data_IF_203382794601
#
_entry.id   IF_203382794601
#
_cell.length_a   1.000
_cell.length_b   1.000
_cell.length_c   1.000
_cell.angle_alpha   90.00
_cell.angle_beta   90.00
_cell.angle_gamma   90.00
#
_symmetry.space_group_name_H-M   'P 1'
#
loop_
_entity.id
_entity.type
_entity.pdbx_description
1 polymer ?
#
# COMPACT_ATOMS: atom_id res chain seq x y z
N UNK A 1 23.63 -21.88 -33.10
CA UNK A 1 24.16 -20.90 -33.69
C UNK A 1 25.52 -21.29 -34.67
N UNK A 2 26.42 -21.85 -33.78
CA UNK A 2 27.22 -22.70 -35.15
C UNK A 2 26.29 -23.97 -36.25
N UNK A 3 25.84 -24.92 -35.19
CA UNK A 3 25.21 -25.19 -36.15
C UNK A 3 24.42 -24.69 -37.15
N UNK A 4 23.71 -23.83 -36.72
CA UNK A 4 22.64 -23.12 -37.68
C UNK A 4 23.31 -22.34 -38.86
N UNK A 5 24.80 -22.35 -38.79
CA UNK A 5 25.72 -21.39 -39.64
C UNK A 5 25.48 -20.16 -39.51
N UNK A 6 24.97 -19.85 -38.05
CA UNK A 6 25.02 -17.66 -38.13
C UNK A 6 26.49 -17.70 -37.59
N UNK A 7 27.66 -18.76 -37.16
CA UNK A 7 28.68 -17.88 -36.58
C UNK A 7 29.45 -19.15 -36.89
N UNK A 8 30.76 -18.23 -37.20
CA UNK A 8 32.11 -19.68 -37.58
C UNK A 8 32.86 -19.45 -35.78
N UNK A 9 33.37 -20.10 -35.70
CA UNK A 9 34.58 -19.89 -34.60
C UNK A 9 35.94 -20.56 -35.33
N UNK A 10 36.77 -19.74 -35.42
CA UNK A 10 38.04 -19.68 -35.77
C UNK A 10 39.34 -19.60 -34.36
N UNK A 11 40.23 -20.15 -34.43
CA UNK A 11 41.06 -20.23 -33.42
C UNK A 11 42.28 -18.73 -33.05
N UNK A 12 42.56 -18.30 -32.45
CA UNK A 12 43.46 -17.16 -32.18
C UNK A 12 44.78 -17.55 -32.46
N UNK A 13 45.37 -16.58 -32.64
CA UNK A 13 47.08 -17.01 -33.31
C UNK A 13 47.85 -17.42 -31.69
N UNK A 14 47.39 -17.55 -30.59
CA UNK A 14 48.18 -18.10 -29.65
C UNK A 14 47.19 -19.54 -29.20
N UNK A 15 46.01 -20.02 -30.06
CA UNK A 15 45.60 -21.32 -29.56
C UNK A 15 44.84 -21.23 -28.46
N UNK A 16 44.98 -20.28 -27.67
CA UNK A 16 43.81 -20.64 -26.11
C UNK A 16 42.68 -19.58 -26.57
N UNK A 17 42.74 -18.63 -27.16
CA UNK A 17 41.68 -17.74 -27.50
C UNK A 17 40.75 -18.69 -28.54
N UNK A 18 39.20 -18.43 -28.50
CA UNK A 18 38.49 -18.86 -29.67
C UNK A 18 37.78 -17.24 -29.99
N UNK A 19 38.02 -16.87 -31.39
CA UNK A 19 37.20 -16.01 -32.32
C UNK A 19 36.02 -16.52 -32.78
N UNK A 20 34.67 -15.27 -32.26
CA UNK A 20 33.53 -16.14 -32.95
C UNK A 20 33.50 -14.47 -33.82
N UNK A 21 33.03 -15.33 -35.19
CA UNK A 21 32.78 -14.28 -35.90
C UNK A 21 31.42 -14.71 -36.78
N UNK A 22 30.37 -13.92 -36.73
CA UNK A 22 29.51 -13.66 -37.81
C UNK A 22 29.71 -14.07 -38.71
N UNK A 23 28.97 -15.56 -39.50
CA UNK A 23 28.94 -15.78 -41.08
C UNK A 23 28.21 -14.84 -42.32
N UNK A 24 28.08 -14.58 -42.78
CA UNK A 24 27.56 -13.73 -43.98
C UNK A 24 26.03 -14.28 -43.54
N UNK A 25 25.17 -15.50 -43.70
CA UNK A 25 23.97 -15.58 -43.27
C UNK A 25 23.84 -14.91 -41.84
N UNK A 26 24.44 -15.03 -40.83
CA UNK A 26 23.96 -14.34 -39.06
C UNK A 26 24.08 -13.25 -39.58
N UNK A 27 25.05 -12.61 -40.35
CA UNK A 27 25.01 -10.79 -40.99
C UNK A 27 23.99 -10.47 -41.40
N UNK A 28 23.43 -11.27 -42.42
CA UNK A 28 21.74 -10.80 -42.67
C UNK A 28 20.48 -11.12 -41.93
N UNK A 29 20.94 -12.24 -40.46
CA UNK A 29 19.88 -12.34 -39.90
C UNK A 29 19.89 -11.32 -38.66
N UNK A 30 21.00 -10.50 -38.88
CA UNK A 30 21.25 -9.44 -37.58
C UNK A 30 20.61 -8.22 -38.34
N UNK A 31 20.94 -7.95 -39.39
CA UNK A 31 20.34 -6.74 -40.61
C UNK A 31 18.66 -6.80 -40.18
N UNK A 32 18.46 -7.82 -40.28
CA UNK A 32 16.51 -8.10 -40.10
C UNK A 32 16.33 -7.96 -38.89
N UNK A 33 17.17 -8.51 -37.73
CA UNK A 33 16.48 -8.30 -36.16
C UNK A 33 17.02 -7.16 -35.57
N UNK A 34 17.83 -6.38 -36.13
CA UNK A 34 18.76 -5.07 -35.80
C UNK A 34 17.37 -3.98 -35.80
N UNK A 35 16.49 -3.71 -36.90
CA UNK A 35 15.13 -2.81 -36.68
C UNK A 35 14.50 -3.07 -35.79
N UNK A 36 13.88 -4.19 -35.50
CA UNK A 36 12.81 -4.76 -34.81
C UNK A 36 13.55 -4.52 -32.76
N UNK A 37 14.55 -5.01 -33.03
CA UNK A 37 15.09 -5.06 -31.66
C UNK A 37 15.42 -3.10 -31.22
N UNK A 38 15.79 -2.62 -31.75
CA UNK A 38 15.54 -0.66 -31.68
C UNK A 38 14.08 -0.45 -31.36
N UNK A 39 13.09 -0.72 -32.58
CA UNK A 39 11.74 -0.62 -32.27
C UNK A 39 11.41 -0.94 -30.69
N UNK A 40 11.63 -2.10 -30.18
CA UNK A 40 11.35 -2.73 -29.15
C UNK A 40 12.19 -2.16 -27.85
N UNK A 41 13.48 -1.70 -28.13
CA UNK A 41 14.11 -0.90 -27.31
C UNK A 41 13.64 0.69 -27.18
N UNK A 42 13.22 1.08 -28.06
CA UNK A 42 12.72 2.11 -28.37
C UNK A 42 10.85 2.41 -27.84
N UNK A 43 10.09 1.47 -27.99
CA UNK A 43 8.89 0.92 -27.40
C UNK A 43 9.29 1.22 -25.32
N UNK A 44 9.91 0.19 -25.42
CA UNK A 44 10.33 0.00 -23.80
C UNK A 44 10.80 1.73 -23.14
N UNK A 45 11.39 2.08 -23.71
CA UNK A 45 12.14 3.58 -23.43
C UNK A 45 10.65 4.81 -23.31
N UNK A 46 10.29 4.25 -24.48
CA UNK A 46 8.53 5.20 -24.51
C UNK A 46 7.79 4.83 -23.26
N UNK A 47 7.32 3.53 -22.90
CA UNK A 47 7.19 3.20 -21.24
C UNK A 47 7.27 3.70 -20.19
N UNK A 48 9.61 3.88 -20.25
CA UNK A 48 9.66 4.44 -19.09
C UNK A 48 9.21 5.73 -19.14
N UNK A 49 9.53 6.11 -20.27
CA UNK A 49 8.95 7.40 -20.42
C UNK A 49 7.79 8.28 -19.75
N UNK A 50 6.89 7.44 -19.76
CA UNK A 50 5.37 7.36 -19.35
C UNK A 50 4.90 7.43 -17.79
N UNK A 51 5.76 6.52 -17.53
CA UNK A 51 6.11 6.17 -16.04
C UNK A 51 6.87 6.94 -14.90
N UNK A 52 6.14 7.73 -13.93
CA UNK A 52 7.29 8.58 -13.01
C UNK A 52 8.07 8.05 -12.52
N UNK A 53 7.97 6.28 -12.89
CA UNK A 53 9.69 6.42 -12.09
C UNK A 53 10.03 5.35 -13.00
N UNK A 54 12.01 5.76 -13.06
CA UNK A 54 12.49 5.25 -14.02
C UNK A 54 12.75 3.43 -13.58
N UNK A 55 12.32 2.32 -13.95
CA UNK A 55 12.20 1.22 -13.95
C UNK A 55 13.50 0.70 -14.32
N UNK A 56 14.10 0.57 -15.33
CA UNK A 56 15.25 0.22 -15.59
C UNK A 56 16.66 0.30 -14.61
N UNK A 57 16.23 1.90 -14.45
CA UNK A 57 17.24 2.69 -13.59
C UNK A 57 17.07 1.87 -11.86
N UNK A 58 16.17 1.94 -11.85
CA UNK A 58 15.70 1.41 -9.97
C UNK A 58 16.48 -0.45 -10.36
N UNK A 59 15.81 -1.05 -11.28
CA UNK A 59 16.59 -2.47 -10.93
C UNK A 59 18.11 -2.49 -11.33
N UNK A 60 18.50 -1.86 -12.34
CA UNK A 60 20.13 -2.05 -12.39
C UNK A 60 20.58 -1.48 -11.25
N UNK A 61 19.97 -0.83 -10.29
CA UNK A 61 20.56 0.33 -9.30
C UNK A 61 20.40 -0.85 -8.07
N UNK A 62 19.13 -1.56 -8.04
CA UNK A 62 19.28 -2.59 -7.24
C UNK A 62 20.25 -3.64 -7.24
N UNK A 63 20.38 -4.42 -8.76
CA UNK A 63 21.36 -5.34 -9.16
C UNK A 63 22.65 -4.83 -8.32
N UNK A 64 23.16 -3.53 -8.82
CA UNK A 64 24.45 -3.00 -8.97
C UNK A 64 24.47 -3.25 -7.32
N UNK A 65 23.41 -3.06 -6.25
CA UNK A 65 23.31 -2.85 -4.58
C UNK A 65 23.44 -4.01 -4.42
N UNK A 66 22.88 -5.21 -4.79
CA UNK A 66 23.62 -6.53 -4.47
C UNK A 66 24.52 -7.65 -4.74
N UNK A 67 24.80 -7.00 -5.81
CA UNK A 67 26.54 -7.12 -6.41
C UNK A 67 27.24 -6.94 -5.62
N UNK A 68 27.21 -5.65 -4.75
CA UNK A 68 28.32 -4.72 -3.76
C UNK A 68 28.50 -5.52 -2.41
N UNK A 69 27.36 -6.20 -2.37
CA UNK A 69 27.44 -6.78 -0.71
C UNK A 69 25.87 -8.01 -0.86
N UNK A 70 26.27 -9.23 -0.29
CA UNK A 70 25.51 -10.45 -0.75
C UNK A 70 24.25 -9.76 0.33
N UNK A 71 23.23 -11.14 0.35
CA UNK A 71 22.46 -10.77 1.28
C UNK A 71 22.93 -11.49 2.37
N UNK A 72 24.05 -12.45 2.74
CA UNK A 72 24.71 -12.84 4.00
C UNK A 72 25.66 -11.93 4.79
N UNK A 73 26.08 -10.97 3.85
CA UNK A 73 27.04 -10.15 4.36
C UNK A 73 26.17 -9.18 4.83
N UNK A 74 24.73 -8.89 4.24
CA UNK A 74 23.90 -7.69 4.90
C UNK A 74 23.51 -8.24 6.07
N UNK A 75 23.14 -9.46 6.36
CA UNK A 75 22.71 -10.01 7.84
C UNK A 75 23.50 -10.13 8.59
N UNK A 76 24.90 -10.17 8.47
CA UNK A 76 26.17 -10.46 9.08
C UNK A 76 26.28 -8.77 9.37
N UNK A 77 26.42 -7.52 8.49
CA UNK A 77 26.80 -6.19 9.19
C UNK A 77 25.73 -5.90 10.11
N UNK A 78 24.34 -6.52 9.75
CA UNK A 78 23.12 -5.88 10.53
C UNK A 78 23.44 -6.26 12.05
N UNK A 79 23.58 -7.35 12.37
CA UNK A 79 23.93 -8.69 13.42
C UNK A 79 24.81 -7.73 14.27
N UNK A 80 26.20 -7.26 13.26
CA UNK A 80 27.25 -6.38 14.04
C UNK A 80 26.98 -5.03 14.96
N UNK A 81 25.45 -4.20 13.89
CA UNK A 81 24.93 -2.89 14.68
C UNK A 81 24.36 -2.98 15.45
N UNK A 82 23.54 -4.66 15.85
CA UNK A 82 23.29 -4.72 17.12
C UNK A 82 24.08 -5.37 17.99
N UNK A 83 25.17 -5.49 17.84
CA UNK A 83 26.30 -6.29 19.21
C UNK A 83 27.40 -4.97 19.72
N UNK A 84 27.28 -3.84 19.03
CA UNK A 84 28.22 -2.74 19.00
C UNK A 84 27.48 -1.18 19.79
N UNK A 85 26.65 -1.46 20.56
CA UNK A 85 25.89 -0.60 21.25
C UNK A 85 27.22 -0.35 22.46
N UNK A 86 27.91 0.11 22.33
CA UNK A 86 28.68 0.75 24.10
C UNK A 86 28.13 1.89 24.05
N UNK A 87 27.85 2.28 25.51
CA UNK A 87 27.40 3.45 26.23
C UNK A 87 28.11 4.37 26.33
N UNK A 88 27.94 5.76 25.58
CA UNK A 88 28.97 6.76 25.96
C UNK A 88 28.19 7.83 26.04
N UNK A 89 28.09 8.53 27.16
CA UNK A 89 28.14 9.95 27.71
C UNK A 89 27.52 11.21 26.62
N UNK A 90 26.79 11.43 27.51
CA UNK A 90 26.03 13.22 26.99
C UNK A 90 26.74 14.42 26.35
N UNK A 91 26.93 14.57 25.54
CA UNK A 91 27.14 16.29 25.23
C UNK A 91 26.28 16.80 24.88
N UNK A 92 26.19 17.96 25.15
CA UNK A 92 24.69 18.33 24.97
C UNK A 92 24.24 19.39 23.51
N UNK A 93 23.20 18.67 22.39
CA UNK A 93 22.71 19.49 21.78
C UNK A 93 21.60 20.31 22.22
N UNK A 94 20.78 21.64 21.91
CA UNK A 94 19.83 22.24 22.66
C UNK A 94 18.22 21.23 22.10
N UNK A 95 18.01 20.47 24.09
CA UNK A 95 16.54 19.88 23.54
C UNK A 95 15.36 21.07 23.76
N UNK A 96 15.03 21.49 22.22
CA UNK A 96 13.91 21.87 22.43
C UNK A 96 12.83 21.01 21.53
N UNK A 97 12.74 20.20 22.76
CA UNK A 97 11.74 18.94 22.94
C UNK A 97 10.18 19.65 22.39
N UNK A 98 9.89 19.88 20.80
CA UNK A 98 8.31 20.03 21.18
C UNK A 98 7.49 18.83 20.85
N UNK A 99 6.63 18.70 22.01
CA UNK A 99 5.61 17.50 22.10
C UNK A 99 4.92 17.39 21.78
N UNK A 100 5.41 17.00 20.50
CA UNK A 100 4.42 16.39 18.84
C UNK A 100 3.68 15.18 18.80
N UNK A 101 4.14 14.54 20.29
CA UNK A 101 3.52 12.96 20.38
C UNK A 101 2.70 13.16 22.25
N UNK A 102 2.48 14.12 22.51
CA UNK A 102 1.76 13.99 23.55
C UNK A 102 0.22 14.12 24.32
N UNK A 103 -0.59 13.95 22.97
CA UNK A 103 -1.94 13.77 22.96
C UNK A 103 -2.45 12.85 22.32
N UNK A 104 -2.86 11.28 22.81
CA UNK A 104 -2.90 10.77 22.51
C UNK A 104 -4.80 10.37 22.86
N UNK A 105 -5.61 10.36 21.93
CA UNK A 105 -7.30 9.83 21.77
C UNK A 105 -8.03 10.71 21.26
N UNK A 106 -8.21 12.22 21.26
CA UNK A 106 -9.18 12.58 20.28
C UNK A 106 -8.47 13.18 18.72
N UNK A 107 -7.28 12.60 18.40
CA UNK A 107 -6.45 12.40 17.17
C UNK A 107 -7.25 11.17 15.70
N UNK A 108 -7.93 10.37 16.79
CA UNK A 108 -8.01 9.37 15.57
C UNK A 108 -9.11 9.42 14.13
N UNK A 109 -10.41 10.32 14.53
CA UNK A 109 -11.05 10.83 14.14
C UNK A 109 -10.67 11.77 12.62
N UNK A 110 -9.91 12.68 13.29
CA UNK A 110 -9.44 14.08 12.48
C UNK A 110 -8.31 13.63 11.87
N UNK A 111 -7.22 12.39 11.80
CA UNK A 111 -6.15 12.69 11.22
C UNK A 111 -6.19 10.92 10.40
N UNK A 112 -7.00 10.52 10.08
CA UNK A 112 -6.86 9.22 8.90
C UNK A 112 -7.30 10.01 7.39
N UNK A 113 -6.78 9.54 6.34
CA UNK A 113 -7.07 9.80 4.97
C UNK A 113 -8.45 9.05 5.02
N UNK A 114 -9.52 10.19 4.50
CA UNK A 114 -10.79 9.92 3.87
C UNK A 114 -10.15 9.39 2.58
N UNK A 115 -11.34 8.55 1.77
CA UNK A 115 -11.44 7.87 0.72
C UNK A 115 -11.70 8.93 -0.50
N UNK A 116 -11.41 9.03 -1.77
CA UNK A 116 -11.90 9.61 -2.52
C UNK A 116 -13.27 9.46 -3.27
N UNK A 117 -14.05 10.42 -4.08
CA UNK A 117 -15.45 10.39 -4.17
C UNK A 117 -15.57 9.03 -5.18
N UNK A 118 -13.99 8.75 -5.97
CA UNK A 118 -14.38 8.04 -7.07
C UNK A 118 -14.48 6.57 -6.48
N UNK A 119 -14.03 5.99 -5.36
CA UNK A 119 -14.27 4.91 -5.03
C UNK A 119 -15.43 4.63 -4.19
N UNK A 120 -16.70 5.28 -4.30
CA UNK A 120 -18.09 5.13 -3.79
C UNK A 120 -18.55 4.88 -4.76
N UNK A 121 -18.28 6.22 -6.33
CA UNK A 121 -18.62 6.35 -7.45
C UNK A 121 -18.39 4.94 -7.76
N UNK A 122 -17.24 4.19 -8.26
CA UNK A 122 -16.89 2.70 -8.93
C UNK A 122 -17.75 1.60 -8.62
N UNK A 123 -17.45 1.78 -6.63
CA UNK A 123 -19.06 0.67 -6.29
C UNK A 123 -20.14 0.76 -6.74
N UNK A 124 -20.69 1.93 -6.28
CA UNK A 124 -21.91 1.84 -6.73
C UNK A 124 -22.08 1.74 -8.59
N UNK A 125 -21.46 2.25 -9.03
CA UNK A 125 -21.17 1.99 -10.50
C UNK A 125 -21.35 0.57 -11.14
N UNK A 126 -20.74 -0.20 -10.04
CA UNK A 126 -20.87 -1.55 -10.61
C UNK A 126 -22.45 -2.89 -9.97
N UNK A 127 -22.89 -1.99 -9.20
CA UNK A 127 -24.19 -2.36 -8.97
C UNK A 127 -25.21 -2.20 -10.01
N UNK A 128 -25.90 -3.47 -10.17
CA UNK A 128 -27.70 -3.01 -10.93
C UNK A 128 -28.61 -2.70 -10.52
N UNK A 129 -28.50 -2.28 -9.05
CA UNK A 129 -29.30 -1.05 -7.91
C UNK A 129 -28.12 -0.78 -7.25
N UNK A 130 -29.16 0.50 -6.72
CA UNK A 130 -27.94 0.68 -5.74
C UNK A 130 -29.39 0.88 -4.82
N UNK A 131 -30.27 0.37 -3.71
CA UNK A 131 -31.45 0.56 -2.79
C UNK A 131 -30.48 0.21 -1.55
N UNK A 132 -29.08 -0.76 -1.28
CA UNK A 132 -28.78 -0.83 0.13
C UNK A 132 -27.32 -1.25 0.27
N UNK A 133 -26.53 -0.30 0.58
CA UNK A 133 -24.95 -0.58 0.64
C UNK A 133 -25.04 -1.03 1.97
N UNK A 134 -24.13 -2.08 2.16
CA UNK A 134 -23.77 -2.88 3.89
C UNK A 134 -22.22 -2.64 3.43
N UNK A 135 -21.55 -1.28 4.64
CA UNK A 135 -20.29 -0.95 4.87
C UNK A 135 -19.44 -1.95 6.52
N UNK A 136 -18.91 -2.73 6.13
CA UNK A 136 -18.82 -3.90 7.55
C UNK A 136 -17.31 -3.52 7.76
N UNK A 137 -17.80 -3.52 9.02
CA UNK A 137 -16.25 -2.90 9.78
C UNK A 137 -15.85 -1.54 9.37
N UNK A 138 -17.45 -0.56 9.57
CA UNK A 138 -17.19 1.02 8.93
C UNK A 138 -16.51 1.62 10.10
N UNK A 139 -15.97 1.61 10.79
CA UNK A 139 -15.16 2.56 11.88
C UNK A 139 -16.33 3.15 12.28
N UNK A 140 -15.58 5.03 12.07
CA UNK A 140 -16.60 5.69 11.89
C UNK A 140 -17.03 6.68 10.51
N UNK A 141 -17.52 5.25 9.48
CA UNK A 141 -18.02 6.00 8.81
C UNK A 141 -17.33 6.99 8.09
N UNK A 142 -16.38 6.30 7.39
CA UNK A 142 -15.24 7.16 6.37
C UNK A 142 -15.84 6.97 5.05
N UNK A 143 -16.01 5.42 4.65
CA UNK A 143 -16.58 5.25 3.55
C UNK A 143 -18.23 5.24 3.64
N UNK A 144 -19.14 5.09 4.64
CA UNK A 144 -20.62 5.06 4.66
C UNK A 144 -21.02 6.55 4.06
N UNK A 145 -20.17 7.74 4.92
CA UNK A 145 -20.49 8.45 4.52
C UNK A 145 -20.92 8.98 2.79
N UNK A 146 -19.37 8.39 1.74
CA UNK A 146 -19.79 8.51 0.58
C UNK A 146 -20.72 7.77 -0.08
N UNK A 147 -20.79 6.28 0.19
CA UNK A 147 -21.68 5.54 -0.48
C UNK A 147 -23.34 5.82 -0.23
N UNK A 148 -23.80 6.90 0.92
CA UNK A 148 -24.96 7.90 1.29
C UNK A 148 -25.26 8.65 0.37
N UNK A 149 -24.03 9.02 -0.30
CA UNK A 149 -24.57 9.99 -1.70
C UNK A 149 -24.91 8.95 -3.36
N UNK A 150 -24.72 7.88 -3.10
CA UNK A 150 -24.88 7.03 -4.55
C UNK A 150 -25.80 5.78 -3.51
N UNK A 151 -26.28 5.54 -2.78
CA UNK A 151 -27.40 4.32 -2.35
C UNK A 151 -28.79 4.77 -1.69
N UNK A 152 -29.75 4.16 -1.59
CA UNK A 152 -31.03 5.11 -0.71
C UNK A 152 -30.85 4.96 0.64
N UNK A 153 -30.13 3.28 0.58
CA UNK A 153 -29.32 3.25 2.53
C UNK A 153 -28.20 2.85 2.17
N UNK A 154 -28.03 2.93 3.54
CA UNK A 154 -26.46 2.08 3.73
C UNK A 154 -26.53 1.78 5.15
N UNK A 155 -26.67 0.46 5.75
CA UNK A 155 -26.16 0.10 6.51
C UNK A 155 -24.44 -0.40 6.88
N UNK A 156 -24.10 0.35 7.99
CA UNK A 156 -23.03 0.56 8.29
C UNK A 156 -22.89 -0.15 9.44
N UNK A 157 -21.67 -1.31 10.10
CA UNK A 157 -21.54 -1.87 10.66
C UNK A 157 -20.16 -1.82 11.52
N UNK A 158 -20.43 -1.92 12.42
CA UNK A 158 -18.29 -2.07 13.24
C UNK A 158 -19.07 -2.52 14.72
N UNK A 159 -17.74 -3.22 15.38
CA UNK A 159 -17.70 -3.88 16.89
C UNK A 159 -17.53 -3.28 17.85
N UNK A 160 -16.98 -1.96 17.33
CA UNK A 160 -16.53 -0.72 18.33
C UNK A 160 -17.02 0.51 18.70
N UNK A 161 -18.08 0.42 20.05
CA UNK A 161 -19.42 1.30 19.55
C UNK A 161 -18.39 2.54 20.03
N UNK A 162 -17.09 2.40 20.50
CA UNK A 162 -16.57 3.97 20.04
C UNK A 162 -16.27 4.63 18.83
N UNK A 163 -16.40 3.66 18.16
CA UNK A 163 -15.78 4.10 16.60
C UNK A 163 -17.54 4.81 16.02
N UNK A 164 -18.59 4.16 16.61
CA UNK A 164 -19.42 4.22 15.69
C UNK A 164 -20.19 5.88 16.55
N UNK A 165 -19.89 6.05 17.71
CA UNK A 165 -20.19 6.85 18.72
C UNK A 165 -19.41 8.31 17.89
N UNK A 166 -18.71 8.27 17.41
CA UNK A 166 -17.82 9.14 16.28
C UNK A 166 -18.08 9.20 14.88
N UNK A 167 -18.98 8.40 14.45
CA UNK A 167 -19.63 8.18 13.26
C UNK A 167 -20.34 8.96 12.85
N UNK A 168 -20.20 9.81 11.53
CA UNK A 168 -21.05 11.15 11.09
C UNK A 168 -22.54 10.40 10.83
N UNK A 169 -22.98 11.12 11.04
CA UNK A 169 -24.52 11.04 10.92
C UNK A 169 -24.92 11.46 9.57
N UNK A 170 -25.56 10.96 8.53
CA UNK A 170 -26.39 11.24 7.95
C UNK A 170 -28.12 10.68 7.98
N UNK A 171 -28.86 10.76 7.54
CA UNK A 171 -30.50 10.68 6.99
C UNK A 171 -31.00 9.05 6.41
N UNK A 172 -29.99 9.01 5.52
CA UNK A 172 -29.96 7.31 4.99
C UNK A 172 -28.91 6.47 5.71
N UNK A 173 -28.54 6.81 6.97
CA UNK A 173 -27.27 5.98 7.32
C UNK A 173 -27.48 4.93 8.52
N UNK A 174 -28.06 4.21 8.34
CA UNK A 174 -28.01 3.53 9.93
C UNK A 174 -26.95 2.48 10.15
N UNK A 175 -26.19 3.13 11.43
CA UNK A 175 -25.06 2.97 12.28
C UNK A 175 -25.37 1.48 13.28
N UNK A 176 -24.77 0.65 13.44
CA UNK A 176 -25.49 -0.66 14.07
C UNK A 176 -23.30 -1.62 15.04
N UNK A 177 -24.12 -1.98 15.80
CA UNK A 177 -23.19 -2.58 16.42
C UNK A 177 -23.01 -3.90 16.47
N UNK A 178 -22.60 -4.29 15.37
CA UNK A 178 -22.54 -5.92 14.99
C UNK A 178 -21.22 -6.69 14.09
N UNK A 179 -21.02 -7.79 14.63
CA UNK A 179 -19.42 -8.25 14.08
C UNK A 179 -20.20 -8.50 12.14
N UNK A 180 -18.52 -8.57 11.44
CA UNK A 180 -18.46 -9.04 10.45
C UNK A 180 -19.59 -10.15 9.93
N UNK A 181 -19.04 -11.42 10.90
CA UNK A 181 -19.41 -12.90 11.20
C UNK A 181 -21.36 -12.81 11.23
N UNK A 182 -21.82 -12.23 12.08
CA UNK A 182 -23.30 -11.64 11.95
C UNK A 182 -24.31 -10.58 11.35
N UNK A 183 -24.47 -10.62 10.51
CA UNK A 183 -25.23 -9.39 10.22
C UNK A 183 -26.75 -9.27 10.32
N UNK A 184 -27.43 -8.31 10.81
CA UNK A 184 -28.62 -8.04 11.25
C UNK A 184 -29.65 -7.78 9.22
N UNK A 185 -29.17 -7.76 8.89
CA UNK A 185 -29.45 -7.56 7.62
C UNK A 185 -29.90 -8.49 6.87
N UNK A 186 -31.48 -8.23 6.56
CA UNK A 186 -31.99 -9.40 5.85
C UNK A 186 -31.62 -9.82 4.38
N UNK A 187 -31.58 -11.29 4.21
CA UNK A 187 -31.60 -12.01 3.38
C UNK A 187 -31.81 -11.40 2.20
N UNK A 188 -30.72 -11.69 0.81
CA UNK A 188 -31.14 -11.21 -0.42
C UNK A 188 -31.29 -9.46 -0.90
N UNK A 189 -31.32 -8.93 0.66
CA UNK A 189 -31.48 -7.65 0.11
C UNK A 189 -30.28 -6.41 -0.27
N UNK A 190 -29.05 -6.72 0.25
CA UNK A 190 -27.88 -5.64 0.15
C UNK A 190 -27.62 -6.01 -1.61
N UNK A 191 -27.42 -5.28 -2.15
CA UNK A 191 -26.26 -4.80 -3.69
C UNK A 191 -25.36 -3.98 -3.43
N UNK A 192 -24.73 -4.20 -2.20
CA UNK A 192 -23.30 -3.77 -2.32
C UNK A 192 -23.38 -4.07 -0.78
N UNK A 193 -22.26 -5.14 -0.92
CA UNK A 193 -21.26 -5.86 0.62
C UNK A 193 -19.96 -5.17 0.38
N UNK A 194 -19.34 -4.49 1.42
CA UNK A 194 -17.84 -3.40 1.12
C UNK A 194 -17.24 -3.91 2.90
N UNK A 195 -15.92 -3.92 2.79
CA UNK A 195 -15.47 -4.05 4.19
C UNK A 195 -14.04 -3.04 3.63
N UNK A 196 -14.12 -1.78 4.30
CA UNK A 196 -13.08 -0.70 3.98
C UNK A 196 -11.78 -1.36 4.84
N UNK A 197 -10.86 -1.45 5.12
CA UNK A 197 -10.05 -1.70 5.98
C UNK A 197 -9.80 -2.55 7.06
N UNK A 198 -11.01 -3.17 6.62
CA UNK A 198 -11.01 -4.26 8.45
C UNK A 198 -11.25 -5.77 7.64
N UNK A 199 -11.17 -6.11 6.46
CA UNK A 199 -11.13 -7.56 6.35
C UNK A 199 -10.52 -8.63 6.68
N UNK A 200 -9.29 -8.16 7.36
CA UNK A 200 -8.02 -8.68 7.80
C UNK A 200 -8.38 -9.30 9.40
N UNK A 201 -9.18 -8.54 10.07
CA UNK A 201 -9.43 -8.57 11.27
C UNK A 201 -10.68 -10.24 11.36
N UNK A 202 -11.16 -10.41 10.32
CA UNK A 202 -12.49 -11.35 10.01
C UNK A 202 -12.33 -12.21 10.17
N UNK A 203 -13.33 -13.58 10.57
CA UNK A 203 -13.44 -14.79 10.32
C UNK A 203 -14.03 -14.84 8.62
N UNK A 204 -12.94 -14.88 8.03
CA UNK A 204 -13.30 -14.29 6.30
C UNK A 204 -14.41 -15.72 5.86
N UNK A 205 -13.78 -17.01 5.93
CA UNK A 205 -15.05 -18.02 5.79
C UNK A 205 -16.28 -17.93 7.02
N UNK A 206 -16.42 -17.31 7.77
CA UNK A 206 -18.17 -16.76 8.27
C UNK A 206 -18.52 -15.78 7.53
N UNK A 207 -17.49 -14.90 7.24
CA UNK A 207 -18.27 -13.23 6.64
C UNK A 207 -18.50 -13.90 5.58
N UNK A 208 -17.57 -14.73 4.84
CA UNK A 208 -18.36 -14.51 3.09
C UNK A 208 -19.60 -16.24 3.03
N UNK A 209 -20.15 -16.60 4.34
CA UNK A 209 -21.31 -16.98 4.46
C UNK A 209 -22.68 -16.08 4.90
N UNK A 210 -22.23 -15.14 5.19
CA UNK A 210 -22.89 -14.28 5.63
C UNK A 210 -23.44 -12.97 4.38
N UNK A 211 -21.92 -13.02 3.75
CA UNK A 211 -22.19 -11.86 2.82
C UNK A 211 -22.95 -12.65 1.13
N UNK A 212 -22.89 -14.16 1.09
CA UNK A 212 -24.35 -14.69 0.58
C UNK A 212 -25.66 -14.66 0.90
N UNK A 213 -25.43 -14.59 1.94
CA UNK A 213 -26.84 -14.94 3.14
C UNK A 213 -28.03 -13.99 2.51
N UNK A 214 -26.58 -12.61 2.79
CA UNK A 214 -27.50 -11.12 2.67
C UNK A 214 -27.49 -10.56 1.24
N UNK A 215 -26.62 -10.74 0.32
CA UNK A 215 -26.25 -10.32 -0.94
C UNK A 215 -27.44 -11.10 -1.52
N UNK A 216 -28.05 -9.81 -2.41
CA UNK A 216 -29.00 -9.89 -3.82
C UNK A 216 -28.28 -10.53 -4.72
N UNK A 217 -28.99 -12.08 -5.61
CA UNK A 217 -28.15 -12.61 -6.28
C UNK A 217 -27.37 -11.65 -7.30
N UNK A 218 -25.98 -11.58 -7.87
CA UNK A 218 -25.63 -10.45 -8.49
C UNK A 218 -25.01 -9.43 -7.91
N UNK A 219 -25.66 -9.20 -6.22
CA UNK A 219 -25.06 -7.92 -5.64
C UNK A 219 -23.31 -8.61 -5.88
N UNK A 220 -22.50 -6.93 -5.29
CA UNK A 220 -20.96 -6.50 -5.74
C UNK A 220 -20.12 -6.37 -4.12
N UNK A 221 -19.45 -7.72 -3.91
CA UNK A 221 -18.67 -7.52 -2.88
C UNK A 221 -17.40 -7.12 -3.04
N UNK A 222 -17.20 -6.12 -2.28
CA UNK A 222 -15.84 -5.85 -2.22
C UNK A 222 -14.54 -5.48 -0.60
N UNK A 223 -13.19 -6.15 -0.88
CA UNK A 223 -12.89 -5.64 -0.04
C UNK A 223 -11.87 -5.03 -0.20
N UNK A 224 -11.87 -3.72 0.39
CA UNK A 224 -10.89 -2.31 0.16
C UNK A 224 -10.08 -1.80 0.78
N UNK A 225 -9.24 -1.53 0.86
CA UNK A 225 -7.81 -1.18 1.65
C UNK A 225 -6.61 0.15 0.83
N UNK A 226 -6.14 1.27 1.89
CA UNK A 226 -5.67 2.20 1.66
C UNK A 226 -3.99 1.14 2.16
N UNK A 227 -2.83 1.37 1.12
CA UNK A 227 -1.66 0.69 1.26
C UNK A 227 -0.71 1.72 2.54
N UNK A 228 0.77 1.52 1.76
CA UNK A 228 1.49 2.13 2.38
C UNK A 228 2.01 3.90 2.25
N UNK A 229 1.34 4.88 2.94
CA UNK A 229 1.66 6.29 2.22
C UNK A 229 3.13 6.51 2.08
N UNK A 230 2.67 7.08 0.45
CA UNK A 230 4.36 8.05 -0.13
C UNK A 230 4.12 9.08 0.05
N UNK A 231 5.30 10.29 0.09
CA UNK A 231 5.34 11.62 0.12
C UNK A 231 5.53 11.72 -1.69
N UNK A 232 4.99 12.51 -2.05
CA UNK A 232 5.71 13.11 -3.95
C UNK A 232 6.79 13.81 -3.52
N UNK A 233 7.93 13.51 -4.04
CA UNK A 233 9.26 13.78 -3.73
C UNK A 233 10.18 13.50 -3.35
N UNK A 234 11.55 14.08 -2.51
CA UNK A 234 12.86 13.41 -2.15
C UNK A 234 12.32 12.80 -0.46
N UNK A 235 11.17 13.83 0.07
CA UNK A 235 11.12 12.96 1.54
C UNK A 235 10.81 11.22 1.59
N UNK A 236 9.97 11.25 0.32
CA UNK A 236 9.51 9.79 0.23
C UNK A 236 10.50 8.53 0.77
N UNK A 237 11.77 8.87 0.47
CA UNK A 237 12.78 7.60 0.62
C UNK A 237 12.83 7.42 2.29
N UNK A 238 12.55 8.48 2.96
CA UNK A 238 12.68 8.60 4.34
C UNK A 238 11.61 7.85 5.06
N UNK A 239 10.78 8.38 4.31
CA UNK A 239 9.16 7.99 4.79
C UNK A 239 9.34 6.67 4.74
N UNK A 240 9.82 5.53 3.75
CA UNK A 240 9.57 4.34 3.52
C UNK A 240 10.66 3.76 3.91
N UNK A 241 11.77 4.40 4.49
CA UNK A 241 13.07 3.46 5.07
C UNK A 241 12.32 3.62 6.76
N UNK A 242 11.78 3.87 6.97
CA UNK A 242 10.86 4.49 8.24
C UNK A 242 10.38 3.35 8.98
N UNK A 243 8.97 3.59 7.62
CA UNK A 243 8.09 2.31 7.35
C UNK A 243 8.44 0.52 7.59
N UNK A 244 9.60 0.77 5.97
CA UNK A 244 9.89 -0.97 6.13
C UNK A 244 11.27 -1.19 6.64
N UNK A 245 11.73 -0.51 7.70
CA UNK A 245 12.84 -0.99 8.37
C UNK A 245 12.77 -0.74 9.75
N UNK A 246 12.48 0.90 10.01
CA UNK A 246 12.13 1.02 11.88
C UNK A 246 11.23 0.63 12.41
N UNK A 247 10.12 0.50 11.90
CA UNK A 247 8.70 0.55 12.67
C UNK A 247 8.42 -1.03 11.35
N UNK A 248 8.95 -2.12 11.34
CA UNK A 248 9.12 -3.50 11.00
C UNK A 248 8.41 -4.24 11.77
N UNK A 249 9.43 -4.37 13.20
CA UNK A 249 9.05 -5.39 14.45
C UNK A 249 7.26 -4.85 14.84
N UNK A 250 7.28 -3.96 14.87
CA UNK A 250 5.80 -3.46 15.41
C UNK A 250 4.32 -3.03 15.03
N UNK A 251 5.03 -3.82 13.29
CA UNK A 251 3.05 -4.10 13.05
C UNK A 251 2.80 -5.49 12.97
N UNK A 252 1.49 -5.35 13.31
CA UNK A 252 0.87 -6.35 13.43
C UNK A 252 0.44 -7.68 12.20
N UNK A 253 1.01 -9.20 12.56
CA UNK A 253 0.92 -9.53 11.41
C UNK A 253 -0.41 -9.90 10.36
N UNK A 254 -1.41 -9.18 10.67
CA UNK A 254 -2.46 -8.73 9.41
C UNK A 254 -2.20 -7.30 8.80
N UNK A 255 -1.12 -6.67 8.87
CA UNK A 255 -1.07 -5.47 7.91
C UNK A 255 -0.14 -5.64 7.03
N UNK A 256 0.29 -7.35 6.53
CA UNK A 256 0.97 -7.70 5.76
C UNK A 256 -0.09 -8.48 4.19
N UNK A 257 -1.35 -8.39 4.89
CA UNK A 257 -2.58 -8.62 3.96
C UNK A 257 -3.05 -6.84 2.96
N UNK A 258 -2.54 -5.89 4.08
CA UNK A 258 -2.93 -4.70 3.51
C UNK A 258 -2.34 -4.11 2.48
N UNK A 259 -1.35 -4.22 3.35
CA UNK A 259 0.13 -3.94 2.19
C UNK A 259 0.58 -4.63 0.77
N UNK A 260 0.00 -5.87 0.46
CA UNK A 260 -0.17 -6.59 -0.55
C UNK A 260 -1.56 -6.53 -1.11
N UNK A 261 -2.40 -5.35 -0.49
CA UNK A 261 -4.36 -4.88 -1.35
C UNK A 261 -4.81 -6.14 -1.52
N UNK A 262 -5.03 -6.95 -0.21
CA UNK A 262 -5.52 -8.20 0.03
C UNK A 262 -5.66 -9.29 -1.02
N UNK A 263 -4.14 -9.11 -1.92
CA UNK A 263 -3.94 -10.76 -2.71
C UNK A 263 -4.01 -11.86 -2.35
N UNK A 264 -3.59 -12.03 -1.15
CA UNK A 264 -3.03 -12.99 -0.48
C UNK A 264 -4.74 -14.22 0.56
N UNK A 265 -5.85 -13.06 0.74
CA UNK A 265 -6.76 -13.44 1.24
C UNK A 265 -7.49 -14.48 0.70
N UNK A 266 -8.19 -15.53 1.28
CA UNK A 266 -9.02 -16.09 0.48
C UNK A 266 -10.56 -15.06 -0.19
N UNK A 267 -11.03 -15.43 -1.57
CA UNK A 267 -12.28 -14.38 -2.06
C UNK A 267 -12.72 -15.76 -3.12
N UNK A 268 -13.82 -16.03 -2.20
CA UNK A 268 -14.63 -17.28 -3.16
C UNK A 268 -15.76 -16.87 -3.93
N UNK A 269 -15.83 -15.66 -4.78
CA UNK A 269 -16.59 -15.07 -5.47
C UNK A 269 -15.80 -14.91 -6.59
N UNK A 270 -16.63 -14.64 -8.07
CA UNK A 270 -16.03 -13.87 -9.26
C UNK A 270 -15.46 -12.83 -9.44
N UNK A 271 -14.12 -12.62 -9.52
CA UNK A 271 -13.28 -11.38 -9.68
C UNK A 271 -13.52 -10.72 -10.36
N UNK A 272 -12.76 -9.46 -10.55
CA UNK A 272 -12.49 -8.84 -11.97
C UNK A 272 -11.52 -7.56 -11.34
N UNK A 273 -10.57 -6.90 -12.17
CA UNK A 273 -9.90 -6.00 -11.88
C UNK A 273 -10.19 -4.86 -11.25
N UNK A 274 -9.82 -4.12 -10.33
CA UNK A 274 -10.03 -3.38 -9.73
C UNK A 274 -9.58 -2.12 -11.04
N UNK A 275 -10.26 -0.80 -10.72
CA UNK A 275 -9.04 -0.04 -10.89
C UNK A 275 -8.13 0.69 -10.07
N UNK A 276 -7.22 1.30 -10.61
CA UNK A 276 -6.53 2.06 -10.16
C UNK A 276 -6.54 3.43 -9.32
N UNK A 277 -7.40 3.16 -7.70
CA UNK A 277 -7.70 4.81 -7.28
C UNK A 277 -6.34 4.79 -5.72
N UNK A 278 -6.45 6.19 -5.65
CA UNK A 278 -5.36 6.73 -4.90
C UNK A 278 -6.27 7.83 -3.91
N UNK A 279 -5.57 8.17 -2.57
CA UNK A 279 -6.25 8.74 -1.92
C UNK A 279 -4.72 9.44 -1.75
N UNK A 280 -5.56 11.14 -2.05
CA UNK A 280 -4.11 12.49 -2.05
C UNK A 280 -4.68 13.16 -0.96
N UNK A 281 -3.19 13.32 0.13
CA UNK A 281 -3.62 15.02 0.75
C UNK A 281 -2.50 16.10 0.81
N UNK A 282 -2.98 17.04 0.53
CA UNK A 282 -1.59 18.03 1.10
C UNK A 282 -1.67 17.85 2.43
N UNK A 283 -0.78 17.60 3.08
CA UNK A 283 -0.45 17.60 4.31
C UNK A 283 0.44 18.33 5.14
N UNK A 284 0.87 19.47 5.74
CA UNK A 284 2.39 19.86 6.49
C UNK A 284 2.69 18.67 7.64
N UNK A 285 3.81 18.82 8.35
CA UNK A 285 4.73 18.15 9.10
C UNK A 285 3.39 17.25 10.67
N UNK A 286 3.03 18.67 11.18
CA UNK A 286 2.37 18.11 12.29
C UNK A 286 0.94 17.15 11.91
N UNK A 287 0.18 17.27 10.73
CA UNK A 287 -0.49 16.37 10.09
C UNK A 287 -0.37 15.27 9.67
N UNK A 288 0.86 14.77 9.18
CA UNK A 288 1.73 13.76 8.85
C UNK A 288 2.06 13.24 10.06
N UNK A 289 2.48 13.52 11.53
CA UNK A 289 3.19 13.30 12.50
C UNK A 289 1.77 12.82 12.99
N UNK A 290 1.05 13.39 12.86
CA UNK A 290 -0.84 12.83 13.53
C UNK A 290 -1.37 11.68 12.99
N UNK A 291 -0.92 11.43 11.92
CA UNK A 291 -1.66 10.03 11.55
C UNK A 291 -0.79 9.44 11.73
N UNK A 292 0.48 9.78 11.68
CA UNK A 292 1.26 7.97 12.36
C UNK A 292 1.13 8.22 13.47
N UNK A 293 0.36 8.96 14.29
CA UNK A 293 -0.24 8.15 15.43
C UNK A 293 -1.03 7.42 15.70
N UNK A 294 -1.63 7.44 14.79
CA UNK A 294 -3.07 6.49 14.71
C UNK A 294 -2.36 5.00 14.04
N UNK A 295 -0.99 4.66 13.90
CA UNK A 295 -0.46 3.52 13.22
C UNK A 295 -0.93 2.68 14.54
N UNK A 296 -1.11 1.14 14.28
CA UNK A 296 -0.79 0.23 15.34
C UNK A 296 0.96 0.00 15.39
N UNK A 297 1.35 0.54 14.59
CA UNK A 297 2.84 0.02 15.01
C UNK A 297 3.12 1.31 16.06
N UNK A 298 3.01 2.55 15.97
CA UNK A 298 3.01 3.44 17.22
C UNK A 298 2.64 2.99 18.55
N UNK A 299 1.02 2.75 17.80
CA UNK A 299 0.80 1.91 19.81
C UNK A 299 1.45 0.67 20.15
N UNK A 300 1.99 -0.10 19.36
CA UNK A 300 2.60 -1.09 20.19
C UNK A 300 4.14 -0.89 20.16
N UNK A 301 4.64 0.14 19.36
CA UNK A 301 5.94 0.27 19.74
C UNK A 301 5.86 1.93 21.33
N UNK A 302 4.74 1.86 21.55
CA UNK A 302 4.72 2.80 23.03
C UNK A 302 4.75 2.10 23.28
N UNK A 303 3.31 0.54 23.70
CA UNK A 303 3.82 -0.18 24.40
C UNK A 303 4.58 -0.99 24.85
N UNK A 304 5.95 -1.24 23.59
CA UNK A 304 7.12 -1.75 24.09
C UNK A 304 8.07 -1.07 24.89
N UNK A 305 7.61 0.64 24.97
CA UNK A 305 8.74 1.45 25.98
C UNK A 305 9.87 2.18 24.73
N UNK A 306 9.46 1.85 23.61
CA UNK A 306 9.95 2.23 22.17
C UNK A 306 9.07 3.16 21.47
N UNK A 307 9.37 4.69 22.51
CA UNK A 307 7.90 5.63 21.58
C UNK A 307 9.47 7.01 21.04
N UNK A 308 10.51 6.49 21.56
CA UNK A 308 11.76 7.71 21.18
C UNK A 308 11.82 7.29 19.46
N UNK A 309 11.63 6.51 18.86
CA UNK A 309 11.80 5.62 17.49
C UNK A 309 10.97 6.46 16.63
N UNK A 310 9.92 6.69 16.67
CA UNK A 310 9.00 7.83 16.32
C UNK A 310 9.17 9.18 16.40
N UNK A 311 9.74 9.76 18.04
CA UNK A 311 10.16 10.69 18.02
C UNK A 311 11.61 11.39 17.64
N UNK A 312 12.35 10.47 17.23
CA UNK A 312 13.56 11.11 17.19
C UNK A 312 13.58 10.87 15.24
N UNK A 313 12.43 10.04 14.61
CA UNK A 313 11.95 10.10 13.05
C UNK A 313 11.24 11.16 12.64
N UNK A 314 10.49 11.99 13.65
CA UNK A 314 9.71 13.16 13.25
C UNK A 314 10.51 14.57 13.61
N UNK A 315 11.22 14.74 14.62
CA UNK A 315 12.46 15.93 14.60
C UNK A 315 13.18 15.95 14.02
N UNK A 316 13.95 14.32 12.80
CA UNK A 316 14.67 14.39 12.09
C UNK A 316 13.86 15.00 10.73
N UNK A 317 12.75 14.18 10.19
CA UNK A 317 11.71 14.62 9.25
C UNK A 317 11.41 16.29 9.32
N UNK A 318 11.14 16.82 10.48
CA UNK A 318 10.97 18.02 10.61
C UNK A 318 11.71 18.79 10.37
N UNK A 319 13.35 18.79 10.36
CA UNK A 319 14.48 19.33 10.33
C UNK A 319 14.55 19.30 8.51
N UNK A 320 13.77 18.48 8.00
CA UNK A 320 13.90 18.51 6.24
C UNK A 320 12.48 18.83 5.86
N UNK A 321 11.62 19.18 6.39
CA UNK A 321 10.74 19.29 5.49
C UNK A 321 10.30 20.64 4.92
N UNK A 322 10.91 21.44 5.10
CA UNK A 322 11.31 23.43 4.81
C UNK A 322 10.11 23.81 6.19
N UNK A 323 9.68 25.20 5.79
CA UNK A 323 8.77 25.75 6.44
C UNK A 323 7.48 24.79 6.91
N UNK A 324 7.42 25.14 8.60
CA UNK A 324 6.80 24.06 8.94
C UNK A 324 4.79 23.57 8.46
N UNK A 325 4.80 25.24 7.78
CA UNK A 325 3.20 25.21 7.10
C UNK A 325 3.47 25.23 5.56
N UNK A 326 4.49 24.22 5.22
CA UNK A 326 4.58 23.97 4.08
C UNK A 326 3.60 22.90 3.59
N UNK A 327 3.10 22.36 2.64
CA UNK A 327 2.25 21.20 2.21
C UNK A 327 2.90 20.15 1.54
N UNK A 328 2.83 18.93 1.93
CA UNK A 328 3.41 18.36 0.93
C UNK A 328 2.93 16.95 0.56
N UNK A 329 2.78 17.07 -0.97
CA UNK A 329 1.31 15.53 -1.14
C UNK A 329 1.75 14.34 -0.87
N UNK A 330 0.72 14.03 0.04
CA UNK A 330 0.97 11.98 0.46
C UNK A 330 -0.18 11.40 -0.35
N UNK A 331 0.21 10.58 -0.85
CA UNK A 331 -0.72 9.58 -1.35
C UNK A 331 -0.57 8.21 -1.30
N UNK A 332 -1.83 7.02 -0.90
CA UNK A 332 -1.74 6.26 -0.79
C UNK A 332 -2.44 5.27 -1.81
N UNK A 333 -1.73 4.21 -2.43
CA UNK A 333 -2.68 2.87 -3.14
C UNK A 333 -3.85 2.63 -2.38
N UNK A 334 -4.77 2.62 -3.13
CA UNK A 334 -6.07 1.95 -3.04
C UNK A 334 -5.93 0.55 -3.59
N UNK A 335 -6.55 -0.12 -3.19
CA UNK A 335 -6.30 -1.86 -3.38
C UNK A 335 -7.81 -2.53 -2.95
N UNK A 336 -7.84 -2.90 -4.36
CA UNK A 336 -9.64 -3.82 -3.25
C UNK A 336 -9.66 -4.91 -4.76
N UNK A 337 -10.25 -5.91 -3.39
CA UNK A 337 -11.09 -7.64 -4.41
C UNK A 337 -12.57 -6.93 -4.35
N UNK A 338 -12.65 -7.26 -5.50
CA UNK A 338 -14.24 -6.91 -6.12
C UNK A 338 -14.91 -7.88 -6.96
N UNK A 339 -15.77 -8.23 -6.46
CA UNK A 339 -16.50 -9.56 -7.12
C UNK A 339 -18.27 -9.27 -7.21
N UNK A 340 -18.54 -10.69 -7.64
CA UNK A 340 -20.19 -11.15 -7.31
C UNK A 340 -20.15 -11.75 -6.00
N UNK A 341 -21.44 -12.16 -5.59
CA UNK A 341 -21.53 -12.89 -4.45
C UNK A 341 -22.56 -14.27 -5.12
#
# INVERSE_FOLDING_TARGET
MIADGLVRRTHGSDARRSIVCLTGRGQGVLRDLQPRWRAIFDAIQGLEDEIDVPLRGNLSAAIAALQRLDFAQRIAVAKRCDERAPGTSEEGLPTASHGYFQQGGEAYALSRPTYPPELAQQLAGSCAERRLALDVGCGSGQLSTLLAGHFDQVIATDVSADQLDHAQQRPNILYRREAAENMSAASDSADLIVAAQAAHWFDLPRFYRECRRVGKPGAVIALASYGVPYLEGPLNARLQQFYWQQTAQFWPAGRHHVETGYAELPFPFSHWPSPALFIHRDWNIDQLLGYMQTWSAYRRALDAGRREIFERFGEQLTAVWGEPGSLQRITWPISMRIGRV
#
